data_IF_462826114892
#
_entry.id   IF_462826114892
#
_cell.length_a   1.000
_cell.length_b   1.000
_cell.length_c   1.000
_cell.angle_alpha   90.00
_cell.angle_beta   90.00
_cell.angle_gamma   90.00
#
_symmetry.space_group_name_H-M   'P 1'
#
loop_
_entity.id
_entity.type
_entity.pdbx_description
1 polymer ?
#
# COMPACT_ATOMS: atom_id res chain seq x y z
N UNK A 1 1.70 -5.95 -16.50
CA UNK A 1 2.65 -6.08 -16.18
C UNK A 1 2.86 -6.24 -14.64
N UNK A 2 3.93 -6.78 -13.94
CA UNK A 2 3.69 -7.32 -12.67
C UNK A 2 4.60 -6.07 -12.05
N UNK A 3 4.08 -5.57 -10.71
CA UNK A 3 4.73 -4.39 -10.19
C UNK A 3 5.57 -4.81 -8.78
N UNK A 4 6.86 -4.62 -8.26
CA UNK A 4 7.26 -4.77 -7.30
C UNK A 4 7.05 -3.82 -6.22
N UNK A 5 6.69 -3.91 -4.69
CA UNK A 5 6.34 -3.24 -3.75
C UNK A 5 7.23 -3.66 -2.43
N UNK A 6 7.92 -2.24 -1.29
CA UNK A 6 8.56 -2.90 -0.51
C UNK A 6 7.02 -3.68 0.20
N UNK A 7 7.95 -4.22 1.33
CA UNK A 7 6.51 -5.71 2.11
C UNK A 7 6.39 -4.93 3.52
N UNK A 8 7.11 -3.34 3.43
CA UNK A 8 6.71 -2.68 4.59
C UNK A 8 5.13 -1.87 4.30
N UNK A 9 4.89 -1.80 2.71
CA UNK A 9 3.39 -1.13 2.06
C UNK A 9 2.19 -2.25 2.15
N UNK A 10 2.26 -3.40 2.32
CA UNK A 10 1.50 -4.39 2.83
C UNK A 10 0.66 -4.25 3.93
N UNK A 11 -0.72 -3.79 3.63
CA UNK A 11 -1.57 -3.75 4.73
C UNK A 11 -2.23 -5.34 4.88
N UNK A 12 -1.87 -6.46 5.48
CA UNK A 12 -2.64 -7.22 5.60
C UNK A 12 -3.56 -7.40 6.58
N UNK A 13 -4.65 -7.79 6.80
CA UNK A 13 -5.84 -8.02 7.87
C UNK A 13 -7.00 -9.24 7.67
N UNK A 14 -6.27 -10.12 7.92
CA UNK A 14 -6.82 -11.84 7.93
C UNK A 14 -6.72 -11.71 6.29
N UNK A 15 -7.34 -11.99 5.64
CA UNK A 15 -7.79 -12.47 4.00
C UNK A 15 -7.02 -11.44 3.05
N UNK A 16 -7.38 -9.91 3.85
CA UNK A 16 -7.41 -8.73 3.45
C UNK A 16 -6.10 -8.60 2.93
N UNK A 17 -5.62 -8.25 1.51
CA UNK A 17 -4.16 -8.10 1.03
C UNK A 17 -4.66 -6.27 0.27
N UNK A 18 -3.89 -5.40 1.11
CA UNK A 18 -4.16 -3.95 0.27
C UNK A 18 -3.15 -3.50 0.30
N UNK A 19 -2.78 -2.18 -0.31
CA UNK A 19 -2.05 -1.31 0.08
C UNK A 19 -2.63 0.16 0.16
N UNK A 20 -2.20 0.90 0.34
CA UNK A 20 -2.62 2.53 0.59
C UNK A 20 -1.90 3.52 -0.44
N UNK A 21 -2.66 3.67 -1.61
CA UNK A 21 -2.11 4.97 -2.41
C UNK A 21 -2.74 6.56 -1.84
N UNK A 22 -1.55 7.57 -2.40
CA UNK A 22 -2.57 8.75 -2.73
C UNK A 22 -3.01 8.79 -3.63
N UNK A 23 -4.57 9.23 -3.59
CA UNK A 23 -5.23 9.75 -4.62
C UNK A 23 -4.44 11.60 -4.88
N UNK A 24 -5.28 12.06 -6.14
CA UNK A 24 -4.86 13.12 -6.42
C UNK A 24 -4.92 14.17 -5.48
N UNK A 25 -5.78 14.19 -4.31
CA UNK A 25 -5.85 14.84 -3.58
C UNK A 25 -4.89 14.85 -2.10
N UNK A 26 -3.89 13.80 -2.30
CA UNK A 26 -3.05 13.07 -0.96
C UNK A 26 -3.74 12.74 -0.35
N UNK A 27 -4.91 12.51 -0.41
CA UNK A 27 -5.69 11.35 0.65
C UNK A 27 -5.05 9.91 0.43
N UNK A 28 -4.96 9.27 1.37
CA UNK A 28 -4.80 7.80 1.36
C UNK A 28 -6.14 6.66 0.88
N UNK A 29 -5.98 6.30 0.23
CA UNK A 29 -6.80 5.57 0.03
C UNK A 29 -6.13 3.53 -0.09
N UNK A 30 -7.60 3.23 0.20
CA UNK A 30 -6.84 1.94 0.54
C UNK A 30 -7.39 0.88 -0.75
N UNK A 31 -6.28 0.06 -1.32
CA UNK A 31 -6.00 -0.48 -2.84
C UNK A 31 -6.27 -1.89 -2.44
N UNK A 32 -6.94 -2.99 -2.75
CA UNK A 32 -7.01 -3.98 -2.14
C UNK A 32 -6.21 -4.50 -3.78
N UNK A 33 -5.52 -5.46 -3.48
CA UNK A 33 -4.27 -5.63 -4.51
C UNK A 33 -3.95 -7.52 -4.20
N UNK A 34 -3.53 -7.86 -5.76
CA UNK A 34 -3.22 -9.28 -5.09
C UNK A 34 -1.86 -9.64 -5.38
N UNK A 35 -1.23 -10.55 -4.51
CA UNK A 35 0.19 -10.30 -4.34
C UNK A 35 0.55 -11.85 -5.17
N UNK A 36 2.04 -11.95 -5.32
CA UNK A 36 2.30 -13.05 -6.16
C UNK A 36 3.35 -13.66 -5.45
N UNK A 37 4.98 -13.54 -5.56
CA UNK A 37 6.26 -14.00 -5.03
C UNK A 37 6.80 -12.50 -4.10
N UNK A 38 7.68 -13.28 -3.18
CA UNK A 38 8.07 -12.16 -1.92
C UNK A 38 9.69 -12.71 -2.23
N UNK A 39 10.41 -11.96 -2.85
CA UNK A 39 11.80 -11.79 -2.86
C UNK A 39 12.30 -10.70 -1.69
N UNK A 40 12.96 -11.59 -0.54
CA UNK A 40 13.34 -10.53 0.22
C UNK A 40 12.26 -9.73 0.92
N UNK A 41 12.60 -8.55 0.83
CA UNK A 41 11.87 -7.33 1.34
C UNK A 41 10.51 -6.59 0.58
N UNK A 42 11.11 -7.08 -0.71
CA UNK A 42 10.32 -7.17 -1.94
C UNK A 42 8.53 -8.22 -2.07
N UNK A 43 7.63 -7.44 -2.09
CA UNK A 43 6.59 -8.26 -2.38
C UNK A 43 6.06 -7.95 -4.24
N UNK A 44 6.12 -9.00 -5.24
CA UNK A 44 5.28 -8.72 -6.58
C UNK A 44 3.70 -8.66 -6.20
N UNK A 45 3.13 -7.61 -7.21
CA UNK A 45 2.26 -7.32 -7.00
C UNK A 45 1.49 -7.60 -8.57
N UNK A 46 0.27 -8.85 -8.51
CA UNK A 46 -0.23 -9.58 -9.57
C UNK A 46 -1.16 -8.39 -10.35
N UNK A 47 -1.60 -8.27 -9.33
CA UNK A 47 -3.32 -7.11 -10.05
C UNK A 47 -3.53 -6.01 -8.89
N UNK A 48 -4.29 -4.71 -9.30
CA UNK A 48 -4.84 -4.03 -8.22
C UNK A 48 -3.85 -2.65 -7.76
N UNK A 49 -2.76 -2.57 -8.36
CA UNK A 49 -1.79 -1.78 -8.29
C UNK A 49 -1.25 -1.34 -10.04
N UNK A 50 -1.64 -0.03 -10.63
CA UNK A 50 -0.73 0.78 -11.72
C UNK A 50 0.66 1.12 -11.51
N UNK A 51 1.41 1.22 -12.34
CA UNK A 51 2.61 2.06 -13.38
C UNK A 51 2.21 3.82 -12.30
N UNK A 52 3.42 4.54 -11.88
CA UNK A 52 2.75 5.70 -11.65
C UNK A 52 1.97 6.09 -10.60
N UNK A 53 1.66 5.10 -9.78
CA UNK A 53 0.69 5.64 -8.39
C UNK A 53 1.64 5.70 -7.43
N UNK A 54 1.21 6.39 -6.32
CA UNK A 54 1.96 7.10 -5.54
C UNK A 54 1.52 6.37 -4.02
N UNK A 55 2.59 5.03 -3.80
CA UNK A 55 2.69 4.01 -2.67
C UNK A 55 2.77 4.34 -1.56
N UNK A 56 1.99 4.04 -0.36
CA UNK A 56 2.38 4.60 1.17
C UNK A 56 3.48 3.72 1.61
N UNK A 57 4.27 3.99 2.09
CA UNK A 57 5.39 3.16 2.16
C UNK A 57 5.66 2.63 4.13
N UNK A 58 4.84 3.14 4.94
CA UNK A 58 4.90 3.08 5.70
C UNK A 58 3.32 3.24 6.27
N UNK A 59 2.24 2.18 6.19
CA UNK A 59 0.70 3.04 6.44
C UNK A 59 0.73 2.74 8.42
N UNK A 60 1.28 2.20 9.19
CA UNK A 60 1.26 2.76 10.32
C UNK A 60 1.59 4.44 11.00
N UNK A 61 2.46 4.57 10.45
CA UNK A 61 3.43 6.43 10.35
C UNK A 61 2.37 7.04 9.59
N UNK A 62 1.39 7.11 8.82
CA UNK A 62 0.82 7.60 7.85
C UNK A 62 -0.68 7.95 8.76
N UNK A 63 -1.18 6.66 9.15
CA UNK A 63 -2.47 6.88 9.80
C UNK A 63 -2.34 7.29 11.10
N UNK A 64 -0.90 6.95 11.52
CA UNK A 64 -0.52 7.88 13.29
C UNK A 64 -0.46 9.52 13.41
N UNK A 65 -0.41 9.34 12.14
CA UNK A 65 0.47 11.31 11.48
C UNK A 65 -1.40 11.92 11.36
N UNK A 66 -2.23 11.18 10.33
CA UNK A 66 -3.63 11.48 10.46
C UNK A 66 -4.51 11.73 11.69
N UNK A 67 -4.49 10.67 12.47
CA UNK A 67 -5.04 11.02 13.81
C UNK A 67 -4.64 12.10 14.58
N UNK A 68 -3.28 12.75 14.37
CA UNK A 68 -2.86 13.98 14.84
C UNK A 68 -3.75 14.95 14.64
N UNK A 69 -4.63 15.20 13.42
CA UNK A 69 -4.47 16.12 12.63
C UNK A 69 -6.03 16.47 13.01
N UNK A 70 -6.79 15.37 14.03
CA UNK A 70 -8.34 15.62 13.96
C UNK A 70 -8.44 15.79 15.84
N UNK A 71 -7.77 16.87 16.33
CA UNK A 71 -7.85 17.39 17.54
C UNK A 71 -7.91 19.16 17.26
#
# INVERSE_FOLDING_TARGET
SALWIPASALVQRGELRAVYILDDKNLPRLRQVRIGSREGEQLEVLSGLGEGERLVLSPAAALASMEATNE
#
